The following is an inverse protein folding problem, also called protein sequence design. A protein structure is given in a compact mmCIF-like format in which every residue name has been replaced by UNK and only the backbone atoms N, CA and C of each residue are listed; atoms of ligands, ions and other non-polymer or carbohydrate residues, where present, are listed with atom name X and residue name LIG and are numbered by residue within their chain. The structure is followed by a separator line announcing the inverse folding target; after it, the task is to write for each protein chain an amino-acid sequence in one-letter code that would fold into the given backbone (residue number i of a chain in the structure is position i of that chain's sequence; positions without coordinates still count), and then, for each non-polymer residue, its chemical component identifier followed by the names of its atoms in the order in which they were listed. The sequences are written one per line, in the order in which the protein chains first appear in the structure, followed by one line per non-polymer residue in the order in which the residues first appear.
data_IF_537985834192
#
_entry.id   IF_537985834192
#
_cell.length_a   1.000
_cell.length_b   1.000
_cell.length_c   1.000
_cell.angle_alpha   90.00
_cell.angle_beta   90.00
_cell.angle_gamma   90.00
#
_symmetry.space_group_name_H-M   'P 1'
#
loop_
_entity.id
_entity.type
_entity.pdbx_description
1 polymer ?
#
# COMPACT_ATOMS: atom_id res chain seq x y z
N UNK A 1 -33.55 -6.50 -57.77
CA UNK A 1 -32.95 -7.94 -57.40
C UNK A 1 -33.56 -7.90 -55.86
N UNK A 2 -34.51 -9.09 -55.72
CA UNK A 2 -34.88 -8.64 -54.38
C UNK A 2 -33.78 -9.60 -53.43
N UNK A 3 -33.19 -9.11 -52.29
CA UNK A 3 -32.34 -9.95 -51.39
C UNK A 3 -33.27 -10.73 -49.96
N UNK A 4 -33.96 -11.64 -50.76
CA UNK A 4 -34.25 -12.48 -49.43
C UNK A 4 -33.62 -12.88 -48.17
N UNK A 5 -33.91 -12.14 -47.49
CA UNK A 5 -33.78 -12.53 -46.07
C UNK A 5 -34.31 -13.50 -45.43
N UNK A 6 -33.90 -14.29 -45.43
CA UNK A 6 -34.62 -16.07 -44.54
C UNK A 6 -34.40 -15.12 -43.43
N UNK A 7 -35.43 -15.08 -42.36
CA UNK A 7 -35.28 -15.67 -41.08
C UNK A 7 -35.60 -16.82 -40.21
N UNK A 8 -33.98 -17.16 -40.14
CA UNK A 8 -34.28 -18.38 -39.31
C UNK A 8 -34.94 -18.28 -38.29
N UNK A 9 -36.29 -18.91 -38.21
CA UNK A 9 -36.98 -19.20 -36.69
C UNK A 9 -36.40 -19.91 -35.34
N UNK A 10 -36.12 -19.14 -34.80
CA UNK A 10 -35.67 -20.08 -33.17
C UNK A 10 -37.08 -20.69 -32.44
N UNK A 11 -37.56 -21.32 -33.08
CA UNK A 11 -38.69 -22.08 -32.37
C UNK A 11 -39.25 -23.49 -33.10
N UNK A 12 -37.97 -24.25 -33.21
CA UNK A 12 -38.41 -25.95 -33.21
C UNK A 12 -37.63 -26.43 -31.64
N UNK A 13 -38.52 -26.69 -30.88
CA UNK A 13 -38.52 -27.30 -29.53
C UNK A 13 -38.43 -28.73 -29.78
N UNK A 14 -37.21 -29.42 -29.98
CA UNK A 14 -36.44 -30.76 -30.69
C UNK A 14 -37.40 -31.51 -29.50
N UNK A 15 -38.01 -32.75 -30.47
CA UNK A 15 -38.76 -33.66 -29.65
C UNK A 15 -37.70 -34.87 -29.40
N UNK A 16 -37.30 -35.47 -28.15
CA UNK A 16 -36.71 -36.39 -27.75
C UNK A 16 -37.40 -38.17 -28.30
N UNK A 17 -36.79 -38.68 -29.07
CA UNK A 17 -37.41 -39.88 -30.04
C UNK A 17 -37.49 -41.29 -28.28
N UNK A 18 -38.76 -41.67 -28.41
CA UNK A 18 -38.84 -42.91 -27.54
C UNK A 18 -37.19 -43.44 -27.48
N UNK A 19 -36.50 -43.85 -26.13
CA UNK A 19 -35.73 -44.74 -25.97
C UNK A 19 -33.97 -44.04 -26.10
N UNK A 20 -33.99 -43.17 -26.02
CA UNK A 20 -32.52 -42.08 -26.05
C UNK A 20 -32.68 -41.21 -25.20
N UNK A 21 -31.70 -40.78 -24.06
CA UNK A 21 -31.77 -40.09 -23.01
C UNK A 21 -30.55 -38.86 -23.26
N UNK A 22 -31.18 -37.85 -23.29
CA UNK A 22 -29.66 -36.88 -23.57
C UNK A 22 -28.65 -36.79 -22.29
N UNK A 23 -27.62 -37.02 -22.78
CA UNK A 23 -26.52 -37.11 -21.75
C UNK A 23 -26.34 -35.63 -21.21
N UNK A 24 -26.85 -35.16 -20.21
CA UNK A 24 -26.51 -34.50 -19.29
C UNK A 24 -24.64 -34.58 -18.99
N UNK A 25 -23.71 -34.17 -19.32
CA UNK A 25 -22.29 -33.79 -18.93
C UNK A 25 -22.24 -32.62 -17.65
N UNK A 26 -22.75 -33.14 -16.55
CA UNK A 26 -21.81 -32.01 -15.61
C UNK A 26 -20.46 -31.38 -16.32
N UNK A 27 -20.01 -30.28 -16.82
CA UNK A 27 -18.81 -29.79 -17.19
C UNK A 27 -18.23 -30.02 -15.54
N UNK A 28 -17.40 -31.11 -15.13
CA UNK A 28 -15.86 -30.40 -14.15
C UNK A 28 -15.03 -30.08 -14.74
N UNK A 29 -14.48 -28.75 -14.98
CA UNK A 29 -13.16 -28.80 -14.93
C UNK A 29 -12.84 -27.88 -13.67
N UNK A 30 -11.94 -28.63 -13.01
CA UNK A 30 -10.54 -28.32 -12.22
C UNK A 30 -9.73 -29.77 -12.30
N UNK A 31 -8.99 -29.97 -13.06
CA UNK A 31 -8.35 -31.32 -13.06
C UNK A 31 -7.14 -30.43 -12.11
N UNK A 32 -7.12 -29.39 -12.15
CA UNK A 32 -5.88 -29.11 -11.29
C UNK A 32 -6.43 -28.46 -10.16
N UNK A 33 -5.77 -28.51 -8.74
CA UNK A 33 -6.21 -27.32 -7.77
C UNK A 33 -4.86 -25.91 -7.96
N UNK A 34 -5.82 -24.73 -8.02
CA UNK A 34 -4.64 -23.91 -8.16
C UNK A 34 -3.64 -23.49 -7.09
N UNK A 35 -2.12 -23.89 -7.54
CA UNK A 35 -0.92 -23.27 -6.24
C UNK A 35 -1.53 -22.46 -5.50
N UNK A 36 -1.36 -22.90 -4.19
CA UNK A 36 -1.60 -21.45 -2.85
C UNK A 36 -0.52 -20.66 -3.60
N UNK A 37 -0.90 -19.16 -3.26
CA UNK A 37 -0.16 -18.07 -3.55
C UNK A 37 0.75 -18.14 -2.03
N UNK A 38 2.24 -17.95 -2.71
CA UNK A 38 3.10 -17.19 -1.37
C UNK A 38 2.36 -16.36 -1.19
N UNK A 39 2.58 -17.07 0.52
CA UNK A 39 2.27 -16.15 1.13
C UNK A 39 3.26 -14.34 1.61
N UNK A 40 2.93 -13.47 0.56
CA UNK A 40 3.98 -12.47 0.40
C UNK A 40 3.87 -11.65 2.21
N UNK A 41 4.48 -12.31 2.80
CA UNK A 41 4.99 -11.01 4.10
C UNK A 41 5.34 -10.64 3.50
N UNK A 42 4.60 -9.31 3.66
CA UNK A 42 5.31 -7.45 3.33
C UNK A 42 6.11 -7.71 4.49
N UNK A 43 7.85 -7.48 3.84
CA UNK A 43 8.30 -7.37 5.09
C UNK A 43 8.24 -5.92 5.55
N UNK A 44 7.44 -5.38 6.91
CA UNK A 44 6.72 -4.34 7.55
C UNK A 44 8.02 -3.39 8.05
N UNK A 45 9.12 -3.73 7.59
CA UNK A 45 9.98 -2.29 7.78
C UNK A 45 9.95 -1.18 7.16
N UNK A 46 9.11 -1.09 5.90
CA UNK A 46 8.70 0.09 5.13
C UNK A 46 7.92 0.92 5.75
N UNK A 47 6.53 0.16 6.65
CA UNK A 47 5.22 0.57 6.78
C UNK A 47 5.90 1.05 8.55
N UNK A 48 6.91 0.95 9.31
CA UNK A 48 6.81 1.23 10.22
C UNK A 48 7.38 3.08 10.34
N UNK A 49 8.21 3.53 9.54
CA UNK A 49 8.74 4.77 8.84
C UNK A 49 7.88 5.61 8.71
N UNK A 50 6.40 5.23 7.79
CA UNK A 50 5.41 6.15 7.66
C UNK A 50 4.69 6.16 8.59
N UNK A 51 4.12 5.17 9.46
CA UNK A 51 3.71 5.49 10.90
C UNK A 51 4.41 6.57 11.88
N UNK A 52 5.81 6.35 11.49
CA UNK A 52 6.37 7.29 12.93
C UNK A 52 6.11 8.71 12.75
N UNK A 53 5.98 9.59 11.28
CA UNK A 53 5.56 10.74 11.12
C UNK A 53 4.05 11.18 11.22
N UNK A 54 3.30 10.92 12.67
CA UNK A 54 2.46 12.07 12.76
C UNK A 54 2.18 13.23 11.57
N UNK A 55 1.40 13.64 10.48
CA UNK A 55 1.21 14.68 10.47
C UNK A 55 0.90 15.83 10.98
N UNK A 56 1.45 16.49 11.67
CA UNK A 56 1.30 17.64 12.49
C UNK A 56 -0.28 18.41 11.58
N UNK A 57 -1.45 18.64 12.07
CA UNK A 57 -2.16 19.38 11.71
C UNK A 57 -1.79 20.68 11.66
N UNK A 58 -1.64 21.63 10.37
CA UNK A 58 -1.30 23.03 9.93
C UNK A 58 -2.28 23.02 11.22
N UNK A 59 -1.89 24.39 12.11
CA UNK A 59 -2.21 25.68 12.85
C UNK A 59 -3.64 26.10 12.69
N UNK A 60 -3.36 26.64 11.29
CA UNK A 60 -4.87 27.07 10.60
C UNK A 60 -5.74 25.87 9.83
N UNK A 61 -5.71 24.43 10.25
CA UNK A 61 -6.58 23.43 10.21
C UNK A 61 -7.88 23.97 10.78
N UNK A 62 -8.89 24.01 9.54
CA UNK A 62 -10.18 24.32 10.42
C UNK A 62 -10.79 22.59 9.86
N UNK A 63 -11.08 22.00 10.85
CA UNK A 63 -11.51 20.27 10.05
C UNK A 63 -13.22 20.60 9.61
N UNK A 64 -14.08 21.75 10.13
CA UNK A 64 -15.07 21.30 9.39
C UNK A 64 -14.66 22.75 8.17
N UNK A 65 -13.95 22.15 7.04
CA UNK A 65 -14.18 22.92 5.91
C UNK A 65 -15.49 22.23 5.56
N UNK A 66 -16.68 23.11 4.96
CA UNK A 66 -17.66 22.35 4.36
C UNK A 66 -17.49 21.26 3.52
N UNK A 67 -17.35 20.45 3.35
CA UNK A 67 -17.34 19.51 2.42
C UNK A 67 -18.21 20.20 1.11
N UNK A 68 -18.09 20.13 -0.06
CA UNK A 68 -18.78 20.95 -0.87
C UNK A 68 -20.36 19.59 -1.48
N UNK A 69 -20.87 20.37 -0.15
CA UNK A 69 -22.22 19.30 -0.18
C UNK A 69 -23.03 19.54 -1.70
N UNK A 70 -22.37 19.08 -2.49
CA UNK A 70 -22.90 19.37 -3.99
C UNK A 70 -24.51 18.96 -3.72
N UNK A 71 -25.29 19.91 -4.46
CA UNK A 71 -26.90 19.98 -4.66
C UNK A 71 -27.40 18.89 -5.13
N UNK A 72 -27.91 17.83 -4.26
CA UNK A 72 -28.48 16.40 -5.05
C UNK A 72 -29.93 16.98 -5.44
N UNK A 73 -29.86 16.48 -6.68
CA UNK A 73 -31.69 16.61 -7.26
C UNK A 73 -32.27 15.79 -5.96
N UNK A 74 -33.58 16.55 -6.10
CA UNK A 74 -34.92 16.57 -5.23
C UNK A 74 -35.23 15.16 -5.66
N UNK A 75 -35.44 14.80 -6.60
CA UNK A 75 -35.70 13.40 -7.17
C UNK A 75 -34.54 11.95 -6.45
N UNK A 76 -33.59 12.36 -6.59
CA UNK A 76 -32.59 11.42 -6.16
C UNK A 76 -32.47 11.19 -4.49
N UNK A 77 -33.01 12.19 -3.82
CA UNK A 77 -33.09 12.57 -2.52
C UNK A 77 -34.64 12.15 -1.88
N UNK A 78 -35.52 11.02 -3.02
CA UNK A 78 -36.41 11.02 -3.15
C UNK A 78 -36.66 9.25 -3.60
N UNK A 79 -35.38 9.10 -4.32
CA UNK A 79 -35.69 7.42 -4.73
C UNK A 79 -35.49 6.80 -4.00
N UNK A 80 -36.73 5.63 -3.89
CA UNK A 80 -36.89 4.41 -3.21
C UNK A 80 -35.83 3.46 -3.94
N UNK A 81 -35.38 2.84 -3.28
CA UNK A 81 -34.47 1.75 -3.29
C UNK A 81 -35.86 -0.11 -4.03
N UNK A 82 -35.02 -0.06 -4.90
CA UNK A 82 -35.77 -1.28 -5.69
C UNK A 82 -36.42 -2.20 -4.77
N UNK A 83 -37.10 -3.00 -4.75
CA UNK A 83 -37.63 -4.66 -4.22
C UNK A 83 -36.36 -5.52 -3.98
N UNK A 84 -35.67 -5.85 -5.05
CA UNK A 84 -34.42 -6.00 -5.43
C UNK A 84 -32.92 -5.78 -4.58
N UNK A 85 -33.27 -4.27 -4.47
CA UNK A 85 -31.92 -3.84 -3.89
C UNK A 85 -32.25 -3.66 -1.92
N UNK A 86 -33.40 -3.82 -2.06
CA UNK A 86 -33.76 -4.00 -0.88
C UNK A 86 -33.23 -5.15 0.21
N UNK A 87 -33.52 -6.34 -0.63
CA UNK A 87 -33.16 -7.85 -0.34
C UNK A 87 -31.83 -7.78 -0.30
N UNK A 88 -30.92 -7.40 -1.46
CA UNK A 88 -29.42 -7.27 -1.59
C UNK A 88 -28.61 -6.31 -0.09
N UNK A 89 -29.41 -5.47 0.07
CA UNK A 89 -29.04 -4.41 1.10
C UNK A 89 -28.96 -5.44 2.73
N UNK A 90 -29.97 -6.81 2.78
CA UNK A 90 -29.74 -7.14 3.95
C UNK A 90 -28.77 -8.34 3.72
N UNK A 91 -27.98 -7.72 5.37
CA UNK A 91 -26.91 -8.79 5.52
C UNK A 91 -26.86 -10.23 5.70
N UNK A 92 -26.50 -10.88 4.61
CA UNK A 92 -26.67 -12.64 4.86
C UNK A 92 -26.88 -13.13 6.15
N UNK A 93 -27.95 -13.81 6.58
CA UNK A 93 -28.12 -14.44 7.65
C UNK A 93 -27.15 -15.22 7.97
N UNK A 94 -26.67 -15.07 9.34
CA UNK A 94 -24.75 -16.09 9.17
C UNK A 94 -25.73 -17.39 9.82
N UNK A 95 -24.75 -18.84 9.32
CA UNK A 95 -25.00 -19.82 9.95
C UNK A 95 -25.52 -20.18 11.49
N UNK A 96 -26.35 -21.34 12.09
CA UNK A 96 -26.25 -21.54 13.58
C UNK A 96 -25.01 -21.67 13.90
N UNK A 97 -23.97 -22.40 13.51
CA UNK A 97 -23.03 -22.92 14.12
C UNK A 97 -21.64 -22.57 13.44
N UNK A 98 -22.26 -20.81 13.06
CA UNK A 98 -20.71 -20.10 13.09
C UNK A 98 -20.50 -19.18 14.37
N UNK A 99 -18.87 -19.83 14.03
CA UNK A 99 -18.18 -19.08 15.34
C UNK A 99 -17.32 -18.05 14.86
N UNK A 100 -16.94 -17.08 15.45
CA UNK A 100 -16.00 -16.13 15.11
C UNK A 100 -14.54 -17.27 15.25
N UNK A 101 -13.26 -16.94 14.66
CA UNK A 101 -12.67 -17.34 15.03
C UNK A 101 -11.71 -16.80 16.39
N UNK A 102 -11.87 -15.66 17.11
CA UNK A 102 -11.40 -15.13 18.15
C UNK A 102 -12.47 -14.77 18.97
N UNK A 103 -12.58 -14.67 19.88
CA UNK A 103 -13.69 -14.10 20.88
C UNK A 103 -13.15 -12.43 20.88
N UNK A 104 -13.88 -11.59 21.09
CA UNK A 104 -13.55 -10.36 20.84
C UNK A 104 -13.30 -9.12 22.30
N UNK A 105 -12.11 -10.16 22.63
CA UNK A 105 -11.55 -9.98 23.47
C UNK A 105 -10.40 -10.91 24.50
N UNK A 106 -9.36 -10.45 24.79
CA UNK A 106 -8.59 -11.18 25.43
C UNK A 106 -9.29 -11.60 26.61
N UNK A 107 -9.49 -13.05 27.53
CA UNK A 107 -10.31 -13.86 28.64
C UNK A 107 -9.26 -13.35 29.30
N UNK A 108 -9.31 -12.05 30.33
CA UNK A 108 -8.55 -11.76 31.46
C UNK A 108 -9.44 -12.47 33.02
N UNK A 109 -8.02 -13.13 33.44
CA UNK A 109 -9.10 -14.01 34.59
C UNK A 109 -9.32 -13.08 35.71
N UNK A 110 -10.02 -13.81 36.29
CA UNK A 110 -10.83 -12.81 37.73
C UNK A 110 -9.61 -12.08 38.99
N UNK A 111 -8.57 -13.20 38.83
CA UNK A 111 -7.66 -12.78 39.76
C UNK A 111 -6.47 -11.62 38.85
N UNK A 112 -6.36 -11.54 37.93
CA UNK A 112 -5.99 -10.28 36.83
C UNK A 112 -6.80 -9.35 36.90
N UNK A 113 -8.02 -9.13 37.46
CA UNK A 113 -8.73 -8.25 37.41
C UNK A 113 -9.20 -7.51 38.99
N UNK A 114 -8.20 -8.19 39.86
CA UNK A 114 -8.60 -7.81 41.28
C UNK A 114 -6.93 -7.49 41.70
N UNK A 115 -5.71 -8.19 40.86
CA UNK A 115 -4.35 -7.83 41.23
C UNK A 115 -4.26 -6.72 41.33
N UNK A 116 -3.49 -6.24 43.25
CA UNK A 116 -2.82 -5.35 42.96
C UNK A 116 -1.59 -5.45 43.08
N UNK A 117 -0.92 -4.30 42.68
CA UNK A 117 0.39 -4.05 42.11
C UNK A 117 1.16 -4.18 43.06
N UNK A 118 2.31 -4.44 43.25
CA UNK A 118 3.32 -4.47 44.09
C UNK A 118 3.94 -2.79 44.56
N UNK A 119 4.92 -2.57 45.73
CA UNK A 119 5.15 -1.31 45.59
C UNK A 119 6.75 -1.17 44.98
N UNK A 120 7.19 -1.71 44.61
CA UNK A 120 8.32 -1.40 43.37
C UNK A 120 7.47 -1.67 41.49
N UNK A 121 6.59 -2.18 41.08
CA UNK A 121 5.86 -1.89 40.29
C UNK A 121 5.19 -0.61 40.27
N UNK A 122 4.45 0.23 41.35
CA UNK A 122 4.23 0.99 41.71
C UNK A 122 5.26 2.12 41.65
N UNK A 123 6.53 2.10 42.17
CA UNK A 123 7.52 2.90 42.06
C UNK A 123 8.03 3.03 40.57
N UNK A 124 8.28 2.25 39.72
CA UNK A 124 8.79 1.99 38.52
C UNK A 124 8.06 2.85 37.81
N UNK A 125 6.40 2.80 38.23
CA UNK A 125 5.31 2.94 37.28
C UNK A 125 5.58 4.67 36.95
N UNK A 126 6.16 5.40 38.19
CA UNK A 126 6.52 6.84 38.13
C UNK A 126 7.05 7.25 36.96
N UNK A 127 6.54 8.35 36.25
CA UNK A 127 7.76 8.83 35.27
C UNK A 127 8.63 9.05 35.94
N UNK A 128 9.71 8.84 35.01
CA UNK A 128 11.33 9.60 35.70
C UNK A 128 11.14 11.38 35.30
N UNK A 129 11.02 12.00 35.99
CA UNK A 129 10.95 13.66 35.82
C UNK A 129 12.52 13.97 35.59
N UNK A 130 12.61 14.24 34.45
CA UNK A 130 13.98 14.89 34.05
C UNK A 130 13.73 16.76 34.42
N UNK A 131 14.74 16.94 35.68
CA UNK A 131 14.23 18.42 35.54
C UNK A 131 15.19 18.90 34.16
N UNK A 132 14.15 20.25 33.58
CA UNK A 132 14.37 20.45 32.16
C UNK A 132 15.52 21.33 32.23
N UNK A 133 16.44 20.33 31.83
CA UNK A 133 17.87 21.63 31.39
C UNK A 133 17.53 21.53 30.37
N UNK A 134 17.86 23.03 29.27
CA UNK A 134 17.76 23.32 28.30
C UNK A 134 18.65 22.20 27.69
N UNK A 135 18.47 21.74 26.08
CA UNK A 135 18.98 21.02 25.18
C UNK A 135 20.10 21.54 25.16
N UNK A 136 21.45 20.81 25.58
CA UNK A 136 22.57 20.85 25.32
C UNK A 136 23.10 20.38 23.91
N UNK A 137 23.18 21.37 22.93
CA UNK A 137 23.34 20.90 21.76
C UNK A 137 24.99 20.77 21.73
N UNK A 138 25.48 19.59 21.89
CA UNK A 138 26.51 19.23 21.80
C UNK A 138 26.79 17.44 22.19
N UNK A 139 26.81 16.56 21.13
CA UNK A 139 26.84 15.07 21.44
C UNK A 139 28.05 15.14 22.08
N UNK A 140 28.21 14.14 23.42
CA UNK A 140 29.08 13.17 23.31
C UNK A 140 29.12 12.34 24.92
N UNK A 141 29.28 11.13 25.08
CA UNK A 141 28.98 10.46 25.95
C UNK A 141 29.51 10.34 27.47
N UNK A 142 28.80 9.89 28.76
CA UNK A 142 29.93 9.97 29.64
C UNK A 142 29.72 10.79 30.83
N UNK A 143 28.93 10.08 31.78
CA UNK A 143 29.25 9.92 33.25
C UNK A 143 29.24 11.69 34.11
N UNK A 144 28.44 11.64 35.29
CA UNK A 144 28.20 12.68 35.81
C UNK A 144 29.45 13.38 36.56
N UNK A 145 28.46 14.39 37.23
CA UNK A 145 28.90 15.02 38.62
C UNK A 145 29.47 16.52 38.63
N UNK A 146 28.42 17.20 39.43
CA UNK A 146 28.94 18.38 39.71
C UNK A 146 29.42 19.83 39.25
N UNK A 147 28.18 20.46 39.48
CA UNK A 147 28.14 21.90 39.79
C UNK A 147 29.65 22.78 39.73
N UNK A 148 29.61 24.01 38.65
CA UNK A 148 30.72 24.39 38.43
C UNK A 148 30.78 25.41 39.51
N UNK A 149 31.34 25.32 40.86
CA UNK A 149 32.01 26.43 41.13
C UNK A 149 33.44 26.49 41.06
N UNK A 150 33.72 27.48 40.48
CA UNK A 150 35.12 28.18 40.06
C UNK A 150 36.11 28.19 41.49
N UNK A 151 36.55 26.28 41.32
CA UNK A 151 37.56 26.22 42.01
C UNK A 151 38.98 26.99 41.14
N UNK A 152 39.10 27.86 42.04
CA UNK A 152 41.00 28.47 41.66
C UNK A 152 41.67 27.06 41.58
N UNK A 153 41.76 26.49 41.13
CA UNK A 153 42.98 25.09 41.21
C UNK A 153 44.94 25.74 41.23
N UNK A 154 45.15 25.86 42.15
CA UNK A 154 46.04 25.80 42.62
C UNK A 154 46.71 24.74 41.50
N UNK A 155 47.87 25.33 40.67
CA UNK A 155 49.02 24.61 39.92
C UNK A 155 49.67 23.48 40.66
N UNK A 156 48.80 22.34 40.76
CA UNK A 156 49.21 21.23 41.24
C UNK A 156 48.40 20.12 40.25
N UNK A 157 48.87 19.61 39.27
CA UNK A 157 47.89 18.93 38.16
C UNK A 157 49.48 17.99 38.54
N UNK A 158 49.13 16.48 38.95
CA UNK A 158 49.67 15.17 38.91
C UNK A 158 50.46 15.53 37.37
N UNK A 159 52.02 14.65 37.37
CA UNK A 159 52.57 14.33 36.04
C UNK A 159 52.13 13.06 35.44
N UNK A 160 51.14 12.08 36.13
CA UNK A 160 50.46 11.70 35.33
C UNK A 160 49.17 11.95 34.86
N UNK A 161 47.97 13.57 35.23
CA UNK A 161 47.29 13.65 34.79
C UNK A 161 47.52 14.40 33.85
N UNK A 162 49.14 15.34 33.63
CA UNK A 162 49.54 15.79 31.80
C UNK A 162 50.00 14.61 31.27
N UNK A 163 50.14 13.39 31.47
CA UNK A 163 50.70 11.88 30.77
C UNK A 163 49.64 11.99 29.94
N UNK A 164 48.38 11.71 30.46
CA UNK A 164 47.01 11.20 30.11
C UNK A 164 45.96 12.60 29.34
N UNK A 165 46.82 13.29 29.58
CA UNK A 165 45.98 14.82 28.63
C UNK A 165 47.25 15.10 27.59
N UNK A 166 48.16 14.64 27.14
CA UNK A 166 48.83 14.57 26.21
C UNK A 166 48.13 13.71 25.19
N UNK A 167 48.11 13.86 24.29
CA UNK A 167 47.37 13.08 22.76
C UNK A 167 48.17 11.87 22.68
N UNK A 168 48.11 10.33 22.21
CA UNK A 168 48.16 9.64 22.05
C UNK A 168 48.98 10.19 20.30
N UNK A 169 50.26 10.05 20.16
CA UNK A 169 50.93 9.86 18.22
C UNK A 169 50.57 8.90 17.65
N UNK A 170 50.27 9.73 16.77
CA UNK A 170 49.89 9.07 15.35
C UNK A 170 50.48 7.77 15.25
N UNK A 171 49.81 6.92 14.30
CA UNK A 171 51.16 5.93 13.79
C UNK A 171 51.45 6.13 12.45
N UNK A 172 52.68 5.96 12.07
CA UNK A 172 53.46 6.24 11.31
C UNK A 172 52.74 6.26 10.03
N UNK A 173 52.28 5.22 9.76
CA UNK A 173 51.29 4.90 8.58
C UNK A 173 49.75 5.73 8.71
N UNK A 174 49.61 6.27 9.18
CA UNK A 174 48.52 7.13 9.28
C UNK A 174 48.18 8.33 8.40
N UNK A 175 47.27 8.43 7.33
CA UNK A 175 46.76 8.57 6.57
C UNK A 175 45.32 9.23 7.08
N UNK A 176 45.49 10.97 6.98
CA UNK A 176 44.32 11.57 7.57
C UNK A 176 43.09 11.29 6.09
N UNK A 177 41.78 10.94 6.57
CA UNK A 177 40.46 11.00 5.70
C UNK A 177 41.25 12.13 4.57
N UNK A 178 40.59 11.99 3.36
CA UNK A 178 40.24 12.42 2.42
C UNK A 178 39.35 13.83 2.83
N UNK A 179 39.71 14.84 2.35
CA UNK A 179 38.67 16.17 2.57
C UNK A 179 38.06 15.91 1.66
N UNK A 180 36.13 15.99 2.59
CA UNK A 180 34.97 15.73 2.01
C UNK A 180 34.97 16.61 0.54
N UNK A 181 35.76 17.74 0.89
CA UNK A 181 35.07 18.63 -0.60
C UNK A 181 36.27 18.29 -1.69
N UNK A 182 36.46 18.07 -3.01
CA UNK A 182 36.67 17.74 -4.22
C UNK A 182 37.05 19.23 -4.36
N UNK A 183 37.99 20.06 -4.39
CA UNK A 183 38.22 21.25 -5.29
C UNK A 183 38.22 21.25 -6.71
N UNK A 184 37.04 21.59 -7.11
CA UNK A 184 36.26 22.06 -8.43
C UNK A 184 37.62 23.11 -9.39
N UNK A 185 37.98 22.33 -10.43
CA UNK A 185 39.31 23.52 -11.22
C UNK A 185 37.96 24.67 -11.83
N UNK A 186 38.83 25.80 -11.96
CA UNK A 186 38.13 26.68 -12.46
C UNK A 186 37.07 26.93 -13.48
N UNK A 187 37.98 25.99 -14.77
CA UNK A 187 37.49 25.65 -16.15
C UNK A 187 36.37 25.29 -16.17
N UNK A 188 35.96 24.44 -14.79
CA UNK A 188 34.75 23.47 -14.54
C UNK A 188 33.72 24.58 -14.19
N UNK A 189 33.87 25.57 -13.26
CA UNK A 189 33.58 26.64 -12.86
C UNK A 189 32.72 27.46 -13.59
N UNK A 190 33.77 28.00 -14.75
CA UNK A 190 33.38 28.89 -15.75
C UNK A 190 32.37 27.91 -16.81
N UNK A 191 32.36 27.16 -17.13
CA UNK A 191 32.08 26.66 -18.27
C UNK A 191 30.41 26.72 -18.64
N UNK A 192 29.88 27.26 -19.81
CA UNK A 192 28.41 27.54 -20.13
C UNK A 192 28.22 26.13 -20.44
N UNK A 193 26.74 26.17 -20.20
CA UNK A 193 26.01 24.96 -20.43
C UNK A 193 25.89 25.10 -22.30
N UNK A 194 26.20 23.87 -23.27
CA UNK A 194 26.12 23.36 -24.19
C UNK A 194 24.19 23.72 -24.69
N UNK A 195 24.37 24.14 -26.34
CA UNK A 195 22.83 24.10 -26.09
C UNK A 195 21.79 22.89 -25.79
N UNK A 196 22.21 21.91 -26.44
CA UNK A 196 21.81 20.53 -25.70
C UNK A 196 21.83 20.35 -24.76
N UNK A 197 22.37 20.48 -23.83
CA UNK A 197 22.35 20.48 -22.40
C UNK A 197 21.05 21.86 -21.89
N UNK A 198 21.15 22.39 -22.30
CA UNK A 198 20.37 23.68 -21.79
C UNK A 198 18.61 23.13 -22.87
N UNK A 199 18.68 22.38 -23.92
CA UNK A 199 17.45 21.89 -24.08
C UNK A 199 16.70 20.64 -23.37
N UNK A 200 17.57 19.68 -22.63
CA UNK A 200 17.45 18.75 -22.08
C UNK A 200 17.45 19.56 -20.92
N UNK A 201 17.54 20.41 -20.17
CA UNK A 201 17.38 20.94 -18.98
C UNK A 201 16.05 21.70 -18.64
N UNK A 202 14.99 21.99 -19.71
CA UNK A 202 14.07 22.35 -19.99
C UNK A 202 12.87 21.04 -19.49
N UNK A 203 11.95 21.35 -19.19
CA UNK A 203 11.43 19.88 -18.77
C UNK A 203 10.18 19.35 -19.91
N UNK A 204 10.24 18.40 -19.81
CA UNK A 204 9.06 17.93 -20.99
C UNK A 204 7.88 18.11 -20.34
N UNK A 205 7.30 18.94 -21.29
CA UNK A 205 6.00 19.18 -20.97
C UNK A 205 5.09 18.01 -21.61
N UNK A 206 4.46 17.62 -20.56
CA UNK A 206 3.25 16.27 -20.95
C UNK A 206 2.05 17.39 -21.10
N UNK A 207 1.19 17.00 -22.65
CA UNK A 207 0.33 17.06 -22.78
C UNK A 207 -0.95 16.31 -22.01
N UNK A 208 -1.78 17.08 -21.78
CA UNK A 208 -2.72 15.91 -21.22
C UNK A 208 -3.04 14.85 -21.66
N UNK A 209 -2.93 13.77 -20.94
CA UNK A 209 -3.08 12.06 -21.62
C UNK A 209 -4.34 12.32 -22.82
N UNK A 210 -5.31 13.33 -22.50
CA UNK A 210 -6.61 13.11 -23.72
C UNK A 210 -6.52 14.76 -24.63
N UNK A 211 -5.55 14.77 -24.63
CA UNK A 211 -5.51 15.98 -25.53
C UNK A 211 -6.13 16.15 -27.38
N UNK A 212 -7.12 15.58 -27.52
CA UNK A 212 -7.68 15.00 -28.75
C UNK A 212 -8.12 13.83 -28.86
N UNK A 213 -8.15 13.14 -27.61
CA UNK A 213 -8.41 11.78 -27.64
C UNK A 213 -10.29 11.47 -27.48
N UNK A 214 -10.70 11.00 -28.66
CA UNK A 214 -12.43 11.05 -28.84
C UNK A 214 -12.45 9.60 -28.16
N UNK A 215 -13.03 9.42 -27.27
CA UNK A 215 -13.31 8.02 -26.17
C UNK A 215 -13.70 7.13 -26.50
N UNK A 216 -15.10 7.80 -27.97
CA UNK A 216 -15.63 7.21 -28.53
C UNK A 216 -15.10 6.46 -30.14
N UNK A 217 -14.22 6.82 -30.40
CA UNK A 217 -13.37 6.31 -31.59
C UNK A 217 -13.04 5.14 -31.48
N UNK A 218 -14.22 4.40 -32.13
CA UNK A 218 -13.13 3.01 -32.42
C UNK A 218 -12.23 3.08 -33.54
N UNK A 219 -11.04 2.55 -32.96
CA UNK A 219 -9.89 2.19 -34.24
C UNK A 219 -10.93 1.42 -35.37
N UNK A 220 -9.98 2.34 -36.97
CA UNK A 220 -10.29 0.77 -38.08
C UNK A 220 -9.57 -0.52 -37.70
N UNK A 221 -9.24 -0.71 -37.01
CA UNK A 221 -8.84 -2.51 -36.77
C UNK A 221 -10.03 -3.05 -36.40
N UNK A 222 -10.40 -2.47 -34.98
CA UNK A 222 -11.22 -2.80 -34.24
C UNK A 222 -12.91 -3.24 -35.09
N UNK A 223 -12.97 -2.32 -35.60
CA UNK A 223 -14.17 -2.03 -36.90
C UNK A 223 -14.18 -3.18 -37.67
N UNK A 224 -13.09 -3.59 -38.67
CA UNK A 224 -12.74 -4.56 -39.39
C UNK A 224 -12.73 -5.83 -38.43
N UNK A 225 -12.79 -6.28 -37.29
CA UNK A 225 -11.80 -7.69 -36.88
C UNK A 225 -12.96 -8.68 -37.00
N UNK A 226 -12.05 -9.54 -37.33
CA UNK A 226 -12.88 -10.78 -38.02
C UNK A 226 -12.27 -12.33 -37.05
N UNK A 227 -13.45 -12.79 -36.88
CA UNK A 227 -13.27 -14.20 -35.72
C UNK A 227 -12.04 -14.96 -36.32
N UNK A 228 -11.10 -15.43 -35.81
CA UNK A 228 -10.60 -16.53 -36.16
C UNK A 228 -10.69 -17.80 -36.78
N UNK A 229 -10.23 -18.30 -37.74
CA UNK A 229 -11.05 -19.47 -38.46
C UNK A 229 -11.36 -20.66 -37.37
N UNK A 230 -10.82 -20.66 -36.45
CA UNK A 230 -10.80 -21.56 -34.91
C UNK A 230 -12.43 -21.61 -34.41
N UNK A 231 -12.50 -20.17 -33.69
CA UNK A 231 -13.40 -19.66 -33.40
C UNK A 231 -14.35 -19.92 -34.25
N UNK A 232 -14.57 -19.49 -35.59
CA UNK A 232 -15.58 -19.92 -36.66
C UNK A 232 -15.71 -21.78 -36.48
N UNK A 233 -14.80 -22.45 -36.53
CA UNK A 233 -15.23 -23.69 -36.40
C UNK A 233 -15.89 -23.98 -35.06
N UNK A 234 -15.24 -23.26 -33.49
CA UNK A 234 -16.03 -23.77 -32.43
C UNK A 234 -17.59 -23.46 -32.70
N UNK A 235 -18.14 -22.11 -33.27
CA UNK A 235 -18.93 -21.38 -33.37
C UNK A 235 -20.27 -22.51 -33.84
N UNK A 236 -19.54 -23.53 -34.63
CA UNK A 236 -20.59 -24.46 -34.88
C UNK A 236 -20.71 -25.79 -33.95
N UNK A 237 -22.04 -25.76 -34.25
CA UNK A 237 -22.54 -27.22 -32.50
C UNK A 237 -22.05 -28.34 -32.94
N UNK A 238 -21.07 -28.80 -31.76
CA UNK A 238 -21.25 -30.24 -31.63
C UNK A 238 -22.14 -31.43 -31.97
N UNK A 239 -21.89 -32.12 -33.06
CA UNK A 239 -22.87 -33.06 -32.76
C UNK A 239 -23.53 -33.71 -31.34
N UNK A 240 -24.52 -34.13 -30.95
CA UNK A 240 -24.73 -34.55 -30.02
C UNK A 240 -24.75 -36.08 -30.07
N UNK A 241 -24.06 -36.58 -28.71
CA UNK A 241 -24.03 -38.29 -29.11
C UNK A 241 -24.71 -38.87 -28.05
N UNK A 242 -25.38 -39.61 -28.79
CA UNK A 242 -26.64 -40.28 -28.40
C UNK A 242 -26.00 -41.90 -27.75
N UNK A 243 -26.66 -42.04 -26.20
CA UNK A 243 -26.46 -43.84 -26.01
C UNK A 243 -27.86 -44.19 -26.25
N UNK A 244 -27.56 -45.80 -26.71
CA UNK A 244 -28.34 -46.32 -26.88
C UNK A 244 -29.18 -47.34 -25.63
N UNK A 245 -30.21 -46.90 -25.02
CA UNK A 245 -30.63 -47.65 -23.66
C UNK A 245 -30.28 -49.61 -24.28
N UNK A 246 -29.74 -49.99 -23.84
CA UNK A 246 -29.51 -51.51 -23.56
C UNK A 246 -30.77 -52.17 -22.67
#
# INVERSE_FOLDING_TARGET
MESKTERISLSLSWVTPPGIEPSRRSIYWVDKVPRARPSTQASGKKMQKIVKWFKRINENFEADRPSPIWAVNVPALKAEASPRLQQLAHPKTVDREWRADRPYGTHVSARAKTAVCTPRVTQLARPKIRSSQPPQETCSEGTSGSDKEEVKTEDNVSDRIETLATPKKLHPAYFPNRPAEWPVPESARKIVATERISQLAKPRLHKALNEGYDGYKISYAAKHAVASPRIQELSTPTRRKYVFKR
#
